data_IF_588527695229
#
_entry.id   IF_588527695229
#
_cell.length_a   1.000
_cell.length_b   1.000
_cell.length_c   1.000
_cell.angle_alpha   90.00
_cell.angle_beta   90.00
_cell.angle_gamma   90.00
#
_symmetry.space_group_name_H-M   'P 1'
#
loop_
_entity.id
_entity.type
_entity.pdbx_description
1 polymer ?
#
# COMPACT_ATOMS: atom_id res chain seq x y z
N UNK A 1 9.01 10.03 13.63
CA UNK A 1 10.00 10.22 15.03
C UNK A 1 9.73 11.50 15.28
N UNK A 2 9.47 11.19 16.80
CA UNK A 2 8.53 12.20 17.77
C UNK A 2 9.88 13.42 17.71
N UNK A 3 9.04 14.59 18.50
CA UNK A 3 10.02 15.71 19.01
C UNK A 3 11.16 15.14 19.35
N UNK A 4 11.03 14.49 20.66
CA UNK A 4 11.79 14.16 21.54
C UNK A 4 13.08 12.64 21.01
N UNK A 5 12.96 12.35 19.78
CA UNK A 5 13.00 11.32 19.02
C UNK A 5 12.75 9.93 19.06
N UNK A 6 11.91 9.52 19.99
CA UNK A 6 11.02 8.35 19.96
C UNK A 6 10.49 7.98 18.69
N UNK A 7 10.42 6.77 18.78
CA UNK A 7 9.69 6.07 17.45
C UNK A 7 8.02 5.18 18.28
N UNK A 8 6.75 5.97 17.30
CA UNK A 8 5.78 5.67 17.77
C UNK A 8 5.50 4.38 16.71
N UNK A 9 5.39 3.19 17.09
CA UNK A 9 4.46 2.34 16.22
C UNK A 9 3.18 2.32 16.29
N UNK A 10 2.46 2.79 14.92
CA UNK A 10 1.11 3.09 14.49
C UNK A 10 0.70 2.09 14.38
N UNK A 11 1.29 1.24 13.27
CA UNK A 11 0.70 -0.10 12.87
C UNK A 11 1.59 -1.13 12.73
N UNK A 12 1.52 -2.55 13.85
CA UNK A 12 2.00 -3.58 13.13
C UNK A 12 1.44 -4.67 13.39
N UNK A 13 -0.14 -4.72 13.24
CA UNK A 13 -0.69 -5.96 12.85
C UNK A 13 -1.98 -5.85 12.31
N UNK A 14 -2.41 -6.61 10.82
CA UNK A 14 -3.72 -6.21 10.99
C UNK A 14 -4.75 -7.91 11.05
N UNK A 15 -5.77 -7.24 11.56
CA UNK A 15 -6.42 -9.17 12.57
C UNK A 15 -6.02 -9.69 13.36
N UNK A 16 -5.30 -9.20 14.19
CA UNK A 16 -4.46 -9.96 15.00
C UNK A 16 -3.24 -10.75 14.40
N UNK A 17 -2.59 -10.70 13.37
CA UNK A 17 -1.58 -11.27 12.43
C UNK A 17 -0.48 -10.46 12.00
N UNK A 18 0.67 -10.02 12.46
CA UNK A 18 2.05 -9.12 12.01
C UNK A 18 1.93 -8.79 10.63
N UNK A 19 1.93 -6.85 10.28
CA UNK A 19 1.72 -6.88 8.76
C UNK A 19 3.10 -7.92 8.53
N UNK A 20 3.51 -7.80 6.85
CA UNK A 20 4.44 -8.17 6.55
C UNK A 20 5.86 -7.14 6.61
N UNK A 21 6.13 -6.54 6.01
CA UNK A 21 7.29 -5.57 5.30
C UNK A 21 6.59 -4.31 5.05
N UNK A 22 6.09 -3.56 5.54
CA UNK A 22 5.61 -2.06 5.18
C UNK A 22 6.87 -1.37 4.17
N UNK A 23 6.10 -1.09 3.67
CA UNK A 23 7.54 -0.37 2.36
C UNK A 23 7.17 1.03 1.89
N UNK A 24 6.59 1.25 1.19
CA UNK A 24 6.14 3.06 0.61
C UNK A 24 4.96 3.22 1.33
N UNK A 25 4.67 4.59 1.59
CA UNK A 25 3.86 5.35 2.67
C UNK A 25 3.74 7.04 1.93
N UNK A 26 1.96 6.82 1.99
CA UNK A 26 1.99 8.36 1.06
C UNK A 26 0.93 8.95 2.10
N UNK A 27 0.89 10.46 2.89
CA UNK A 27 -0.20 10.91 3.61
C UNK A 27 -1.25 11.24 2.60
N UNK A 28 -2.23 11.38 2.93
CA UNK A 28 -3.08 12.63 2.51
C UNK A 28 -3.86 13.45 3.12
N UNK A 29 -3.97 14.99 2.36
CA UNK A 29 -4.25 15.98 3.18
C UNK A 29 -5.05 15.95 4.28
N UNK A 30 -6.10 14.96 4.82
CA UNK A 30 -6.71 14.61 5.69
C UNK A 30 -6.33 14.23 6.57
N UNK A 31 -4.61 13.66 6.69
CA UNK A 31 -3.93 13.12 7.86
C UNK A 31 -3.97 11.56 8.11
N UNK A 32 -4.71 10.97 6.91
CA UNK A 32 -4.90 9.32 7.05
C UNK A 32 -3.22 8.94 5.92
N UNK A 33 -2.88 7.96 6.55
CA UNK A 33 -1.97 7.16 6.00
C UNK A 33 -2.05 6.06 5.16
N UNK A 34 -1.60 6.53 3.87
CA UNK A 34 -1.74 4.61 2.80
C UNK A 34 -0.55 4.35 2.80
N UNK A 35 -0.06 2.97 2.95
CA UNK A 35 0.84 2.02 2.71
C UNK A 35 0.73 0.91 2.22
N UNK A 36 1.93 0.47 1.54
CA UNK A 36 1.86 -1.37 1.10
C UNK A 36 2.68 -1.81 2.28
N UNK A 37 1.96 -3.24 2.51
CA UNK A 37 3.13 -4.38 3.03
C UNK A 37 3.25 -5.30 1.92
N UNK A 38 4.46 -5.41 1.14
CA UNK A 38 4.06 -6.52 0.28
C UNK A 38 4.98 -7.84 0.81
N UNK A 39 4.13 -8.96 0.06
CA UNK A 39 5.22 -9.88 0.63
C UNK A 39 6.33 -10.39 -0.04
N UNK A 40 7.47 -9.79 0.87
CA UNK A 40 9.04 -9.75 0.06
C UNK A 40 9.80 -10.86 1.31
N UNK A 41 9.03 -11.46 2.12
CA UNK A 41 10.01 -12.81 2.72
C UNK A 41 10.91 -13.68 2.25
N UNK A 42 11.95 -14.49 2.83
CA UNK A 42 12.70 -15.64 2.17
C UNK A 42 12.25 -16.89 3.05
N UNK A 43 11.28 -16.49 3.72
CA UNK A 43 10.31 -18.01 4.48
C UNK A 43 9.08 -18.45 4.16
N UNK A 44 9.46 -20.04 4.27
CA UNK A 44 8.23 -20.70 3.66
C UNK A 44 7.34 -19.95 4.08
N UNK A 45 6.13 -20.77 3.27
CA UNK A 45 4.57 -20.36 3.15
C UNK A 45 4.01 -20.42 5.12
N UNK A 46 4.33 -21.65 5.14
CA UNK A 46 3.92 -22.03 6.59
C UNK A 46 4.06 -21.18 7.52
N UNK A 47 5.32 -20.28 7.45
CA UNK A 47 5.65 -19.45 8.62
C UNK A 47 4.94 -17.78 8.55
N UNK A 48 4.16 -17.76 7.76
CA UNK A 48 3.77 -16.43 7.38
C UNK A 48 2.48 -16.52 8.59
N UNK A 49 2.44 -15.12 9.26
CA UNK A 49 1.39 -14.84 9.90
C UNK A 49 0.03 -13.98 9.06
N UNK A 50 0.88 -13.08 7.98
CA UNK A 50 -0.34 -12.12 6.96
C UNK A 50 0.21 -12.93 6.12
N UNK A 51 -0.98 -13.65 5.16
CA UNK A 51 -0.99 -13.94 3.56
C UNK A 51 -1.49 -12.70 2.92
N UNK A 52 -2.04 -11.48 3.40
CA UNK A 52 -2.02 -10.52 2.41
C UNK A 52 -0.90 -9.74 2.13
N UNK A 53 -0.41 -9.28 0.69
CA UNK A 53 -0.16 -8.35 0.07
C UNK A 53 -0.88 -7.34 -0.62
N UNK A 54 -0.41 -6.80 0.03
CA UNK A 54 -1.64 -5.57 -0.41
C UNK A 54 -1.46 -3.50 0.30
N UNK A 55 -2.55 -3.06 -0.24
CA UNK A 55 -2.61 -1.46 0.20
C UNK A 55 -3.40 -1.06 1.59
N UNK A 56 -2.79 -0.46 2.38
CA UNK A 56 -3.57 -0.54 3.27
C UNK A 56 -3.71 0.98 3.78
N UNK A 57 -4.93 1.39 4.24
CA UNK A 57 -4.74 2.60 5.14
C UNK A 57 -4.95 2.55 6.43
N UNK A 58 -4.51 3.50 7.19
CA UNK A 58 -5.14 3.96 8.89
C UNK A 58 -5.77 5.35 8.69
N UNK A 59 -6.68 5.54 9.43
CA UNK A 59 -6.96 6.24 9.38
C UNK A 59 -6.56 8.05 10.67
N UNK A 60 -6.37 8.68 9.91
CA UNK A 60 -6.21 10.15 10.21
C UNK A 60 -6.32 10.42 12.19
N UNK A 61 -7.24 9.11 12.21
CA UNK A 61 -6.92 9.54 14.01
C UNK A 61 -6.24 8.30 14.86
N UNK A 62 -5.52 7.41 14.06
CA UNK A 62 -4.80 6.36 14.02
C UNK A 62 -5.90 4.99 14.85
N UNK A 63 -6.65 5.06 14.64
CA UNK A 63 -7.31 4.00 15.53
C UNK A 63 -8.25 3.16 14.43
N UNK A 64 -8.09 3.23 13.28
CA UNK A 64 -8.46 2.22 12.11
C UNK A 64 -7.87 1.81 11.19
N UNK A 65 -7.39 0.32 11.24
CA UNK A 65 -6.49 -0.17 10.16
C UNK A 65 -7.43 -0.65 8.97
N UNK A 66 -7.47 -0.43 7.77
CA UNK A 66 -8.15 -0.81 6.68
C UNK A 66 -7.19 -1.43 5.99
N UNK A 67 -7.80 -2.37 5.18
CA UNK A 67 -7.51 -3.38 3.87
C UNK A 67 -7.95 -2.75 2.93
N UNK A 68 -7.47 -2.14 1.74
CA UNK A 68 -8.21 -1.12 0.54
C UNK A 68 -8.37 -2.44 -0.89
N UNK A 69 -7.35 -2.64 -0.58
CA UNK A 69 -6.44 -3.69 -1.66
C UNK A 69 -5.56 -4.95 -1.97
N UNK A 70 -6.55 -6.32 -1.86
CA UNK A 70 -5.47 -7.28 -1.65
C UNK A 70 -4.96 -8.50 -2.83
N UNK A 71 -5.13 -7.71 -4.35
CA UNK A 71 -4.76 -8.46 -5.31
C UNK A 71 -3.42 -7.54 -5.78
N UNK A 72 -2.19 -7.99 -4.99
CA UNK A 72 -0.88 -7.42 -5.12
C UNK A 72 0.14 -8.55 -5.52
N UNK A 73 0.74 -8.94 -6.11
CA UNK A 73 2.41 -9.62 -6.15
C UNK A 73 3.34 -9.43 -5.25
N UNK A 74 3.51 -8.04 -5.59
CA UNK A 74 4.55 -7.33 -4.76
C UNK A 74 3.96 -5.22 -4.33
N UNK A 75 3.44 -4.85 -3.91
CA UNK A 75 2.90 -3.29 -4.12
C UNK A 75 4.24 -2.29 -3.38
N UNK A 76 4.55 -1.77 -4.13
CA UNK A 76 5.27 -0.72 -3.56
C UNK A 76 4.95 0.61 -3.51
N UNK A 77 5.99 1.19 -4.24
CA UNK A 77 5.21 2.90 -4.27
C UNK A 77 3.87 3.16 -4.56
N UNK A 78 3.18 4.35 -3.81
CA UNK A 78 1.80 4.63 -3.91
C UNK A 78 1.87 6.31 -3.89
N UNK A 79 0.84 6.58 -4.72
CA UNK A 79 0.65 8.58 -5.28
C UNK A 79 -0.49 8.86 -5.19
N UNK A 80 -0.77 9.88 -4.74
CA UNK A 80 -2.06 10.58 -5.32
C UNK A 80 -2.09 11.55 -6.50
N UNK A 81 -3.11 11.98 -7.22
CA UNK A 81 -3.36 12.63 -8.03
C UNK A 81 -3.12 14.15 -7.10
N UNK A 82 -3.04 15.54 -7.90
CA UNK A 82 -2.74 16.59 -7.09
C UNK A 82 -4.15 16.95 -6.35
N UNK A 83 -5.29 16.39 -6.38
CA UNK A 83 -6.86 16.88 -6.26
C UNK A 83 -7.34 15.34 -4.72
N UNK A 84 -6.08 14.45 -4.82
CA UNK A 84 -6.33 12.98 -3.92
C UNK A 84 -7.63 12.10 -4.76
N UNK A 85 -8.40 12.24 -5.55
CA UNK A 85 -9.51 11.26 -5.86
C UNK A 85 -8.80 10.33 -6.34
N UNK A 86 -7.86 9.82 -7.27
CA UNK A 86 -7.54 9.05 -7.92
C UNK A 86 -5.71 8.70 -6.45
N UNK A 87 -5.77 6.86 -6.21
CA UNK A 87 -4.79 6.76 -5.97
C UNK A 87 -3.92 5.87 -6.94
N UNK A 88 -2.78 5.79 -7.16
CA UNK A 88 -1.82 5.39 -7.80
C UNK A 88 -0.77 4.00 -7.02
N UNK A 89 -1.00 2.93 -7.48
CA UNK A 89 -0.13 1.80 -6.75
C UNK A 89 0.65 1.16 -7.66
N UNK A 90 1.67 0.96 -7.88
CA UNK A 90 2.94 0.25 -8.39
C UNK A 90 2.21 -1.68 -8.45
N UNK A 91 2.72 -2.24 -8.72
CA UNK A 91 2.71 -3.82 -8.70
C UNK A 91 4.14 -4.27 -9.07
N UNK A 92 5.33 -4.07 -8.68
CA UNK A 92 6.97 -4.37 -8.86
C UNK A 92 6.99 -5.73 -9.96
N UNK A 93 6.24 -6.46 -8.70
CA UNK A 93 6.64 -8.21 -9.77
C UNK A 93 5.82 -8.03 -11.14
N UNK A 94 4.61 -7.37 -10.79
CA UNK A 94 3.69 -7.63 -12.27
C UNK A 94 3.97 -6.52 -13.20
N UNK A 95 4.97 -5.69 -12.71
CA UNK A 95 5.52 -4.02 -13.62
C UNK A 95 4.53 -3.69 -14.45
N UNK A 96 3.61 -3.61 -13.40
CA UNK A 96 1.94 -2.21 -14.14
C UNK A 96 2.17 -1.24 -12.79
N UNK A 97 1.19 -0.56 -13.31
CA UNK A 97 0.58 0.63 -12.20
C UNK A 97 -0.70 0.72 -12.27
N UNK A 98 -1.61 0.70 -11.34
CA UNK A 98 -2.65 0.38 -11.20
C UNK A 98 -3.11 1.80 -10.44
N UNK A 99 -4.64 2.60 -11.20
CA UNK A 99 -5.16 3.49 -10.46
C UNK A 99 -6.77 2.99 -9.76
N UNK A 100 -7.17 3.74 -8.67
CA UNK A 100 -8.03 3.73 -8.23
C UNK A 100 -8.43 4.61 -7.45
N UNK A 101 -10.03 4.91 -7.87
CA UNK A 101 -11.05 6.32 -8.06
C UNK A 101 -10.72 6.31 -5.66
N UNK A 102 -10.40 6.83 -4.76
CA UNK A 102 -10.62 7.15 -4.32
C UNK A 102 -12.17 7.63 -3.12
N UNK A 103 -12.72 7.43 -2.40
CA UNK A 103 -14.37 7.48 -1.43
C UNK A 103 -13.70 8.33 -0.76
N UNK A 104 -14.92 9.35 -0.88
CA UNK A 104 -14.90 10.24 0.57
C UNK A 104 -15.03 9.54 2.03
N UNK A 105 -14.84 8.47 2.15
CA UNK A 105 -14.13 7.85 3.49
C UNK A 105 -12.92 7.39 3.62
N UNK A 106 -12.67 8.05 2.12
CA UNK A 106 -10.68 7.62 2.26
C UNK A 106 -10.61 6.03 1.94
N UNK A 107 -11.49 5.27 1.61
CA UNK A 107 -11.44 3.54 0.89
C UNK A 107 -11.53 4.02 -0.71
N UNK A 108 -11.03 3.11 -1.26
CA UNK A 108 -10.87 2.71 -2.94
C UNK A 108 -12.05 1.76 -3.29
N UNK A 109 -12.28 2.51 -4.60
CA UNK A 109 -13.45 1.70 -5.14
C UNK A 109 -12.58 0.62 -6.37
N UNK A 110 -12.83 -0.89 -6.00
CA UNK A 110 -12.54 -1.60 -6.75
C UNK A 110 -12.91 -1.57 -8.42
N UNK A 111 -14.11 -1.12 -8.47
CA UNK A 111 -14.46 -1.62 -9.82
C UNK A 111 -14.16 -0.32 -10.67
N UNK A 112 -13.55 0.38 -10.16
CA UNK A 112 -12.65 1.73 -11.24
C UNK A 112 -11.60 1.46 -11.14
N UNK A 113 -11.23 0.24 -10.91
CA UNK A 113 -9.35 -0.14 -11.19
C UNK A 113 -9.31 0.24 -12.64
N UNK A 114 -8.18 0.73 -12.62
CA UNK A 114 -7.36 0.74 -14.14
C UNK A 114 -5.91 0.45 -14.53
N UNK A 115 -6.01 0.00 -15.75
CA UNK A 115 -4.16 -0.21 -15.82
C UNK A 115 -3.85 1.10 -16.46
N UNK A 116 -3.01 1.97 -15.63
CA UNK A 116 -2.78 3.40 -16.08
C UNK A 116 -1.45 3.21 -16.47
N UNK A 117 -0.31 2.61 -16.21
CA UNK A 117 0.90 2.34 -17.11
C UNK A 117 1.68 0.74 -16.72
N UNK A 118 1.85 -0.14 -18.06
CA UNK A 118 2.55 -1.53 -18.57
C UNK A 118 3.91 -1.19 -18.92
N UNK A 119 4.57 -1.44 -18.02
CA UNK A 119 6.32 -1.41 -17.88
C UNK A 119 7.11 -2.35 -18.92
N UNK A 120 6.07 -3.65 -18.39
CA UNK A 120 6.77 -5.10 -19.43
C UNK A 120 7.54 -3.95 -20.93
N UNK A 121 8.76 -4.86 -20.97
CA UNK A 121 9.15 -4.86 -22.40
C UNK A 121 10.39 -4.99 -22.20
N UNK A 122 11.18 -4.65 -23.36
CA UNK A 122 12.81 -5.25 -23.60
C UNK A 122 14.15 -4.61 -22.26
N UNK A 123 13.32 -3.24 -21.89
CA UNK A 123 14.24 -2.43 -21.30
C UNK A 123 14.38 -2.85 -19.90
N UNK A 124 15.78 -2.90 -19.01
CA UNK A 124 16.11 -3.77 -17.85
C UNK A 124 15.38 -2.33 -17.19
N UNK A 125 14.27 -2.87 -15.92
CA UNK A 125 13.92 -2.27 -15.03
C UNK A 125 12.27 -2.12 -14.69
N UNK A 126 12.23 -2.57 -12.94
CA UNK A 126 10.46 -2.48 -12.65
C UNK A 126 10.71 -0.84 -11.85
N UNK A 127 9.13 -1.24 -11.88
CA UNK A 127 8.99 0.63 -11.19
C UNK A 127 9.56 -0.11 -9.20
N UNK A 128 10.14 0.73 -8.69
CA UNK A 128 10.55 0.21 -7.30
C UNK A 128 10.33 1.50 -6.16
N UNK A 129 9.58 2.23 -6.94
CA UNK A 129 9.05 3.44 -5.39
C UNK A 129 9.72 5.03 -6.75
#
# INVERSE_FOLDING_TARGET
MEADGSTTVLANQFQGRQLNRPNDVVVRSDGSIYFTDPWTFRRPREQWEQTISGVYRLSADLGTLTLLVADFVVPNGLAFNPDETVLYVNDSRRGIIRTFDVQDDGTVSLATQRLFADMRGEREGVPDG
#
